data_IF_562791028049
#
_entry.id   IF_562791028049
#
_cell.length_a   1.000
_cell.length_b   1.000
_cell.length_c   1.000
_cell.angle_alpha   90.00
_cell.angle_beta   90.00
_cell.angle_gamma   90.00
#
_symmetry.space_group_name_H-M   'P 1'
#
loop_
_entity.id
_entity.type
_entity.pdbx_description
1 polymer ?
#
# COMPACT_ATOMS: atom_id res chain seq x y z
N UNK A 1 22.15 -13.77 19.07
CA UNK A 1 21.95 -13.66 20.49
C UNK A 1 23.08 -12.50 20.59
N UNK A 2 22.86 -11.22 20.07
CA UNK A 2 23.78 -10.15 19.91
C UNK A 2 23.98 -9.33 20.84
N UNK A 3 24.97 -8.73 21.67
CA UNK A 3 25.05 -8.53 22.88
C UNK A 3 25.58 -7.20 22.39
N UNK A 4 24.38 -6.25 22.18
CA UNK A 4 24.20 -4.90 22.09
C UNK A 4 24.34 -4.16 23.12
N UNK A 5 25.80 -3.29 23.62
CA UNK A 5 25.78 -2.51 24.92
C UNK A 5 25.49 -1.92 25.39
N UNK A 6 24.11 -1.39 24.14
CA UNK A 6 23.22 -0.61 24.93
C UNK A 6 22.06 -1.22 25.52
N UNK A 7 21.96 -2.52 25.50
CA UNK A 7 21.02 -3.22 26.26
C UNK A 7 21.73 -3.69 28.26
N UNK A 8 23.25 -3.36 28.37
CA UNK A 8 23.31 -3.51 29.89
C UNK A 8 23.26 -2.40 30.38
N UNK A 9 23.25 -0.70 29.57
CA UNK A 9 22.92 0.15 29.97
C UNK A 9 21.67 0.63 30.20
N UNK A 10 20.74 -0.30 29.48
CA UNK A 10 19.19 -0.08 29.51
C UNK A 10 18.88 -0.47 30.57
N UNK A 11 19.84 -2.05 31.35
CA UNK A 11 19.41 -2.59 31.93
C UNK A 11 19.20 -2.37 33.75
N UNK A 12 20.86 -1.55 33.23
CA UNK A 12 21.42 -1.16 34.70
C UNK A 12 20.42 0.11 35.24
N UNK A 13 20.46 1.06 33.97
CA UNK A 13 18.97 2.00 34.49
C UNK A 13 17.71 1.82 35.16
N UNK A 14 17.31 0.55 34.42
CA UNK A 14 15.53 -0.59 35.17
C UNK A 14 16.20 -0.59 36.09
N UNK A 15 17.46 -1.70 36.81
CA UNK A 15 17.59 -1.88 37.98
C UNK A 15 17.61 -0.87 38.50
N UNK A 16 18.34 0.07 38.43
CA UNK A 16 18.37 1.16 39.35
C UNK A 16 16.67 1.96 39.47
N UNK A 17 16.43 2.31 38.69
CA UNK A 17 14.73 2.37 38.41
C UNK A 17 13.92 1.69 39.47
N UNK A 18 14.51 0.23 39.07
CA UNK A 18 13.42 -0.38 39.57
C UNK A 18 13.78 -0.87 41.44
N UNK A 19 14.84 -0.62 41.44
CA UNK A 19 15.39 -0.62 42.87
C UNK A 19 15.08 0.69 43.95
N UNK A 20 14.96 1.81 43.53
CA UNK A 20 14.62 3.06 44.00
C UNK A 20 13.01 2.65 44.00
N UNK A 21 12.14 2.26 43.33
CA UNK A 21 10.87 2.00 43.56
C UNK A 21 10.30 1.02 44.50
N UNK A 22 11.19 0.21 44.31
CA UNK A 22 11.25 -1.17 45.05
C UNK A 22 11.17 -0.80 46.65
N UNK A 23 12.61 -0.05 47.15
CA UNK A 23 12.59 0.61 48.31
C UNK A 23 11.75 1.14 48.98
N UNK A 24 11.29 1.97 47.67
CA UNK A 24 10.16 3.20 47.90
C UNK A 24 8.63 2.38 48.37
N UNK A 25 8.43 0.99 47.84
CA UNK A 25 7.54 0.42 48.32
C UNK A 25 7.24 -0.76 49.39
N UNK A 26 8.28 -0.85 49.75
CA UNK A 26 8.79 -1.82 51.15
C UNK A 26 8.86 -0.78 52.28
N UNK A 27 9.32 0.32 52.17
CA UNK A 27 8.45 1.36 52.96
C UNK A 27 7.43 1.77 52.80
N UNK A 28 6.36 1.53 53.65
CA UNK A 28 4.70 1.48 53.39
C UNK A 28 4.65 3.46 53.78
N UNK A 29 4.78 4.44 52.84
CA UNK A 29 4.76 5.39 52.90
C UNK A 29 3.51 5.45 51.26
N UNK A 30 2.06 6.07 51.71
CA UNK A 30 1.19 6.02 50.41
C UNK A 30 1.80 7.26 49.52
N UNK A 31 1.57 7.06 48.21
CA UNK A 31 2.54 7.09 47.22
C UNK A 31 2.34 9.06 47.47
N UNK A 32 1.30 9.28 47.55
CA UNK A 32 1.02 10.89 47.93
C UNK A 32 2.30 11.35 49.28
N UNK A 33 2.73 11.00 50.12
CA UNK A 33 4.09 11.34 51.24
C UNK A 33 5.27 11.47 50.49
N UNK A 34 5.56 10.23 49.69
CA UNK A 34 6.59 9.98 48.86
C UNK A 34 7.00 10.58 47.65
N UNK A 35 5.50 11.13 46.99
CA UNK A 35 5.40 12.38 46.14
C UNK A 35 6.16 13.49 46.39
N UNK A 36 5.27 13.94 47.61
CA UNK A 36 5.95 15.28 48.46
C UNK A 36 7.19 15.02 48.98
N UNK A 37 7.75 14.07 49.72
CA UNK A 37 9.54 14.15 49.82
C UNK A 37 10.55 14.45 49.11
N UNK A 38 10.02 13.53 48.27
CA UNK A 38 10.47 13.38 46.33
C UNK A 38 10.74 14.95 45.72
N UNK A 39 9.64 15.61 45.68
CA UNK A 39 9.42 16.71 45.24
C UNK A 39 10.33 17.96 45.90
N UNK A 40 10.38 17.65 47.11
CA UNK A 40 11.17 18.58 47.95
C UNK A 40 12.85 18.85 47.09
N UNK A 41 13.51 17.63 46.95
CA UNK A 41 14.88 17.51 47.04
C UNK A 41 14.77 18.01 45.29
N UNK A 42 15.53 18.42 44.54
CA UNK A 42 15.91 19.06 43.55
C UNK A 42 16.83 17.64 42.63
N UNK A 43 17.26 16.67 43.11
CA UNK A 43 17.30 15.61 42.77
C UNK A 43 16.27 14.51 42.42
N UNK A 44 15.22 14.35 43.52
CA UNK A 44 14.34 13.86 43.53
C UNK A 44 13.28 13.78 42.16
N UNK A 45 12.80 14.79 42.01
CA UNK A 45 11.82 15.31 40.54
C UNK A 45 13.06 14.71 39.32
N UNK A 46 13.93 14.43 39.57
CA UNK A 46 15.21 13.96 38.24
C UNK A 46 14.95 13.00 38.21
N UNK A 47 14.70 11.51 39.78
CA UNK A 47 14.75 10.36 39.94
C UNK A 47 13.01 9.66 38.80
N UNK A 48 12.15 11.01 40.02
CA UNK A 48 10.54 10.64 39.32
C UNK A 48 10.35 10.94 38.04
N UNK A 49 10.99 11.74 37.16
CA UNK A 49 10.87 11.52 35.80
C UNK A 49 11.76 10.62 34.64
N UNK A 50 13.05 9.95 35.46
CA UNK A 50 13.72 8.79 35.48
C UNK A 50 12.63 7.34 35.13
N UNK A 51 11.85 7.28 36.16
CA UNK A 51 10.90 6.29 36.34
C UNK A 51 9.73 6.42 35.16
N UNK A 52 9.46 7.97 35.57
CA UNK A 52 8.11 7.67 34.38
C UNK A 52 8.60 7.88 32.75
N UNK A 53 9.64 8.29 32.39
CA UNK A 53 9.65 7.85 31.44
C UNK A 53 10.24 6.00 31.05
N UNK A 54 10.66 5.48 31.76
CA UNK A 54 11.07 4.51 31.80
C UNK A 54 9.59 3.20 31.72
N UNK A 55 9.05 3.72 32.49
CA UNK A 55 7.20 3.60 32.41
C UNK A 55 6.63 3.62 31.06
N UNK A 56 6.91 4.71 30.42
CA UNK A 56 6.74 5.33 29.32
C UNK A 56 7.14 4.60 28.10
N UNK A 57 8.22 4.13 28.41
CA UNK A 57 9.07 3.40 27.06
C UNK A 57 8.71 1.79 27.20
N UNK A 58 8.61 1.08 28.73
CA UNK A 58 8.03 -0.13 28.60
C UNK A 58 6.33 -0.14 28.08
N UNK A 59 5.60 0.59 28.21
CA UNK A 59 4.50 0.44 27.72
C UNK A 59 4.12 1.12 26.27
N UNK A 60 5.20 1.76 25.96
CA UNK A 60 5.37 1.88 24.36
C UNK A 60 5.85 0.88 23.74
N UNK A 61 6.72 -0.01 23.93
CA UNK A 61 6.97 -0.96 23.42
C UNK A 61 6.53 -2.27 24.00
N UNK A 62 5.88 -2.50 24.76
CA UNK A 62 4.79 -3.35 25.20
C UNK A 62 3.65 -3.01 24.33
N UNK A 63 2.82 -1.77 23.90
CA UNK A 63 1.89 -1.75 23.13
C UNK A 63 2.22 -2.20 21.40
N UNK A 64 3.21 -1.90 21.24
CA UNK A 64 4.31 -2.23 19.98
C UNK A 64 4.44 -3.99 19.57
N UNK A 65 4.53 -4.16 20.61
CA UNK A 65 4.27 -5.83 20.52
C UNK A 65 2.93 -6.57 20.28
N UNK A 66 2.21 -6.35 21.71
CA UNK A 66 0.70 -6.32 21.55
C UNK A 66 -0.12 -6.54 19.75
N UNK A 67 -0.07 -5.24 19.58
CA UNK A 67 -0.74 -4.40 18.83
C UNK A 67 0.33 -4.75 17.22
N UNK A 68 1.44 -4.61 16.70
CA UNK A 68 1.78 -5.00 15.91
C UNK A 68 2.75 -6.42 15.88
N UNK A 69 2.93 -7.01 16.66
CA UNK A 69 3.58 -8.47 16.78
C UNK A 69 5.51 -8.24 16.82
N UNK A 70 5.92 -9.13 16.55
CA UNK A 70 7.46 -8.85 16.83
C UNK A 70 8.52 -8.34 15.36
N UNK A 71 8.93 -7.65 16.18
CA UNK A 71 9.73 -7.02 14.69
C UNK A 71 11.25 -7.58 14.40
N UNK A 72 10.78 -7.53 13.02
CA UNK A 72 12.04 -8.57 12.39
C UNK A 72 13.34 -6.79 12.56
N UNK A 73 14.77 -7.76 12.71
CA UNK A 73 15.59 -7.12 12.82
C UNK A 73 16.13 -6.28 11.95
N UNK A 74 15.84 -6.43 10.93
CA UNK A 74 15.87 -5.25 9.67
C UNK A 74 15.15 -4.21 10.02
N UNK A 75 13.65 -4.16 10.06
CA UNK A 75 13.23 -3.16 10.61
C UNK A 75 13.40 -2.27 11.47
N UNK A 76 13.80 -2.78 12.68
CA UNK A 76 14.12 -2.37 14.02
C UNK A 76 15.74 -1.58 13.38
N UNK A 77 16.46 -2.16 12.83
CA UNK A 77 17.67 -0.80 12.39
C UNK A 77 17.58 0.23 11.17
N UNK A 78 16.54 -0.10 10.64
CA UNK A 78 15.61 1.19 9.57
C UNK A 78 15.31 1.62 10.21
N UNK A 79 14.46 1.72 11.30
CA UNK A 79 13.84 2.38 12.43
C UNK A 79 14.67 3.07 13.02
N UNK A 80 15.65 2.58 13.89
CA UNK A 80 16.23 3.13 14.62
C UNK A 80 16.99 4.29 14.14
N UNK A 81 17.51 4.32 12.73
CA UNK A 81 18.23 5.87 11.75
C UNK A 81 17.53 6.27 11.93
N UNK A 82 16.57 6.27 11.11
CA UNK A 82 14.70 7.17 11.31
C UNK A 82 14.98 8.10 12.39
N UNK A 83 15.09 7.25 13.29
CA UNK A 83 14.40 7.93 15.08
C UNK A 83 15.68 8.61 15.41
N UNK A 84 16.97 8.32 15.20
CA UNK A 84 18.28 8.98 15.97
C UNK A 84 18.23 10.37 14.20
N UNK A 85 17.81 10.40 13.43
CA UNK A 85 17.83 11.80 12.22
C UNK A 85 16.58 12.53 12.51
N UNK A 86 15.12 12.08 13.16
CA UNK A 86 14.75 12.80 13.50
C UNK A 86 14.76 13.78 14.76
N UNK A 87 15.20 12.90 15.74
CA UNK A 87 15.32 13.19 17.53
C UNK A 87 16.38 14.21 16.87
N UNK A 88 17.63 14.21 16.25
CA UNK A 88 18.75 15.18 16.36
C UNK A 88 18.03 16.58 15.60
N UNK A 89 17.39 16.25 14.45
CA UNK A 89 16.70 17.56 13.40
C UNK A 89 16.12 18.17 15.06
N UNK A 90 15.08 17.99 15.81
CA UNK A 90 13.89 18.25 16.70
C UNK A 90 14.93 18.97 17.73
N UNK A 91 15.77 18.12 18.33
CA UNK A 91 17.17 18.61 18.82
C UNK A 91 17.92 19.92 18.74
N UNK A 92 18.38 20.00 17.71
CA UNK A 92 18.82 20.86 16.34
C UNK A 92 17.57 22.21 16.57
N UNK A 93 16.61 21.81 16.31
CA UNK A 93 15.64 22.88 16.27
C UNK A 93 15.38 23.31 17.56
N UNK A 94 15.61 23.15 18.48
CA UNK A 94 15.11 23.07 20.10
C UNK A 94 16.60 23.84 20.70
N UNK A 95 17.70 23.29 20.37
CA UNK A 95 18.88 24.30 20.53
C UNK A 95 18.92 26.07 19.92
N UNK A 96 18.69 25.23 18.59
CA UNK A 96 18.74 27.23 17.57
C UNK A 96 17.65 27.89 18.25
N UNK A 97 16.59 27.80 18.98
CA UNK A 97 15.54 28.16 19.21
C UNK A 97 15.50 28.53 20.76
N UNK A 98 17.26 28.18 21.28
CA UNK A 98 17.04 28.61 22.91
C UNK A 98 16.78 28.25 23.78
N UNK A 99 15.77 26.98 23.54
CA UNK A 99 15.11 26.70 24.25
C UNK A 99 14.91 26.09 26.03
N UNK A 100 14.33 26.95 27.11
CA UNK A 100 14.56 26.21 28.24
C UNK A 100 13.66 24.92 27.88
N UNK A 101 14.09 24.16 28.71
CA UNK A 101 13.78 22.68 28.78
C UNK A 101 13.09 22.37 30.11
N UNK A 102 11.65 22.25 29.48
CA UNK A 102 10.93 22.23 30.44
C UNK A 102 9.87 21.08 30.72
N UNK A 103 9.80 20.57 31.54
CA UNK A 103 8.79 19.01 31.85
C UNK A 103 7.96 19.44 30.49
N UNK A 104 7.44 19.91 30.21
CA UNK A 104 6.39 20.28 29.24
C UNK A 104 6.75 20.05 27.74
N UNK A 105 7.90 20.26 28.06
CA UNK A 105 8.74 20.29 26.63
C UNK A 105 9.16 18.76 26.48
N UNK A 106 9.62 17.93 27.34
CA UNK A 106 9.61 16.65 27.21
C UNK A 106 8.72 15.54 26.97
N UNK A 107 7.46 15.58 27.55
CA UNK A 107 6.27 14.94 27.33
C UNK A 107 5.65 15.01 25.79
N UNK A 108 5.64 16.40 25.04
CA UNK A 108 5.80 17.10 23.65
C UNK A 108 6.72 15.70 22.79
N UNK A 109 7.79 15.87 23.31
CA UNK A 109 9.09 15.84 22.43
C UNK A 109 8.83 14.34 22.61
N UNK A 110 8.60 13.67 23.57
CA UNK A 110 9.12 12.07 23.87
C UNK A 110 7.69 11.64 23.27
N UNK A 111 6.48 12.22 23.35
CA UNK A 111 5.23 11.54 22.44
C UNK A 111 5.09 11.95 20.68
N UNK A 112 5.79 13.13 20.85
CA UNK A 112 6.34 12.90 19.12
C UNK A 112 7.01 12.24 18.35
N UNK A 113 8.66 11.49 19.13
CA UNK A 113 8.88 10.67 18.91
C UNK A 113 8.31 9.39 18.91
N UNK A 114 7.02 8.86 19.70
CA UNK A 114 6.94 7.68 19.99
C UNK A 114 5.71 7.65 18.85
N UNK A 115 4.87 8.86 18.53
CA UNK A 115 3.84 9.13 17.55
C UNK A 115 4.56 8.70 16.24
N UNK A 116 5.58 9.20 15.74
CA UNK A 116 6.24 8.90 14.57
C UNK A 116 7.00 7.77 14.50
N UNK A 117 7.47 6.68 15.46
CA UNK A 117 8.01 5.46 15.20
C UNK A 117 7.06 4.62 15.03
N UNK A 118 5.49 4.93 15.68
CA UNK A 118 4.31 4.34 15.94
C UNK A 118 3.79 4.15 14.18
N UNK A 119 3.78 5.67 13.85
CA UNK A 119 3.18 5.76 12.30
C UNK A 119 4.13 4.97 11.62
N UNK A 120 5.62 4.70 11.83
CA UNK A 120 6.92 4.30 10.65
C UNK A 120 6.55 2.62 10.34
N UNK A 121 6.14 2.53 11.81
CA UNK A 121 6.10 0.91 11.60
C UNK A 121 4.60 0.90 11.09
N UNK A 122 4.01 1.31 11.57
CA UNK A 122 2.58 1.38 10.45
C UNK A 122 2.39 1.20 9.04
N UNK A 123 3.74 2.25 8.65
CA UNK A 123 3.52 2.32 6.71
C UNK A 123 4.42 1.27 6.60
N UNK A 124 5.64 1.06 7.21
CA UNK A 124 6.35 -0.04 6.76
C UNK A 124 6.03 -1.46 6.47
N UNK A 125 4.64 -2.05 7.85
CA UNK A 125 3.87 -2.79 7.67
C UNK A 125 2.84 -3.27 6.55
N UNK A 126 2.64 -1.52 6.20
CA UNK A 126 1.55 -1.77 4.92
C UNK A 126 1.85 -1.56 3.74
N UNK A 127 3.05 -0.94 3.42
CA UNK A 127 4.24 -1.22 1.88
C UNK A 127 4.71 -2.86 2.57
N UNK A 128 5.28 -3.82 2.83
CA UNK A 128 4.85 -4.96 3.27
C UNK A 128 3.88 -6.19 2.18
N UNK A 129 2.86 -5.48 2.97
CA UNK A 129 2.06 -5.94 2.28
C UNK A 129 1.36 -6.01 1.07
N UNK A 130 1.36 -4.90 0.50
CA UNK A 130 1.55 -4.24 -0.39
C UNK A 130 2.67 -5.06 -1.54
N UNK A 131 3.51 -5.96 -1.10
CA UNK A 131 4.48 -6.37 -1.67
C UNK A 131 4.01 -8.27 -2.30
N UNK A 132 3.17 -8.67 -0.91
CA UNK A 132 2.79 -10.23 -1.02
C UNK A 132 1.67 -9.91 -0.42
N UNK A 133 0.43 -9.97 -1.57
CA UNK A 133 -1.04 -9.83 -1.61
C UNK A 133 -1.49 -11.50 -0.85
N UNK A 134 -0.61 -12.60 -0.85
CA UNK A 134 -1.25 -13.97 -0.67
C UNK A 134 -0.92 -13.93 1.24
N UNK A 135 -0.66 -13.11 2.08
CA UNK A 135 -0.58 -13.19 2.98
C UNK A 135 -1.78 -12.28 3.92
N UNK A 136 -2.71 -11.98 2.91
CA UNK A 136 -3.82 -10.79 3.39
C UNK A 136 -4.93 -11.47 4.76
N UNK A 137 -4.72 -13.51 4.85
CA UNK A 137 -5.48 -13.59 5.67
C UNK A 137 -5.29 -13.42 7.33
N UNK A 138 -3.57 -13.60 7.34
CA UNK A 138 -3.18 -12.95 8.94
C UNK A 138 -3.57 -11.02 9.19
N UNK A 139 -3.52 -10.35 8.35
CA UNK A 139 -3.45 -9.05 8.78
C UNK A 139 -5.37 -8.74 9.08
N UNK A 140 -6.16 -10.08 9.00
CA UNK A 140 -7.67 -9.79 9.12
C UNK A 140 -8.19 -9.90 10.83
N UNK A 141 -7.02 -9.82 11.26
CA UNK A 141 -6.82 -10.15 12.98
C UNK A 141 -7.41 -8.47 13.82
N UNK A 142 -8.26 -8.45 14.41
CA UNK A 142 -8.59 -7.04 14.55
C UNK A 142 -7.73 -6.16 15.33
N UNK A 143 -6.40 -6.43 15.69
CA UNK A 143 -5.22 -5.75 16.52
C UNK A 143 -5.01 -4.94 15.61
N UNK A 144 -4.14 -5.54 14.40
CA UNK A 144 -3.40 -4.23 13.49
C UNK A 144 -4.40 -2.81 12.71
N UNK A 145 -5.39 -2.84 12.81
CA UNK A 145 -6.84 -1.40 12.70
C UNK A 145 -6.92 -1.14 13.67
N UNK A 146 -6.78 -1.75 14.82
CA UNK A 146 -6.67 -1.16 16.40
C UNK A 146 -5.52 0.07 16.56
N UNK A 147 -4.28 -0.65 16.24
CA UNK A 147 -3.34 0.14 16.24
C UNK A 147 -2.88 1.02 15.69
N UNK A 148 -3.41 1.54 14.58
CA UNK A 148 -3.79 2.47 13.36
C UNK A 148 -4.75 3.50 14.02
N UNK A 149 -5.67 3.29 14.32
CA UNK A 149 -6.43 4.12 14.79
C UNK A 149 -6.13 4.60 16.38
N UNK A 150 -5.60 3.76 17.36
CA UNK A 150 -5.28 4.49 18.32
C UNK A 150 -3.94 5.18 17.61
N UNK A 151 -3.22 5.13 16.85
CA UNK A 151 -1.89 6.19 16.03
C UNK A 151 -2.72 7.54 16.07
N UNK A 152 -3.79 7.19 14.92
CA UNK A 152 -4.93 8.33 14.61
C UNK A 152 -5.54 8.86 15.67
N UNK A 153 -6.28 8.58 16.41
CA UNK A 153 -6.60 9.34 18.04
C UNK A 153 -5.37 9.74 18.91
N UNK A 154 -4.53 9.60 19.02
CA UNK A 154 -2.74 9.92 19.77
C UNK A 154 -2.65 11.13 18.71
N UNK A 155 -2.73 11.08 17.48
CA UNK A 155 -1.96 12.29 16.87
C UNK A 155 -3.09 13.41 16.94
N UNK A 156 -4.18 13.25 16.76
CA UNK A 156 -5.44 14.35 16.59
C UNK A 156 -5.61 14.78 18.02
N UNK A 157 -5.34 13.79 19.23
CA UNK A 157 -5.20 14.51 20.95
C UNK A 157 -4.10 15.02 20.78
N UNK A 158 -2.92 15.07 20.24
CA UNK A 158 -1.79 15.84 20.37
C UNK A 158 -1.83 17.59 19.69
N UNK A 159 -2.52 16.62 18.56
CA UNK A 159 -2.91 18.55 17.77
C UNK A 159 -3.38 19.57 18.81
N UNK A 160 -4.97 19.23 19.44
CA UNK A 160 -5.40 19.56 20.27
C UNK A 160 -5.18 20.07 21.72
N UNK A 161 -3.95 19.28 22.19
CA UNK A 161 -3.22 19.46 23.29
C UNK A 161 -2.13 20.69 23.33
N UNK A 162 -1.22 20.81 22.23
CA UNK A 162 -0.80 21.50 21.74
C UNK A 162 -1.09 22.90 21.41
N UNK A 163 -2.25 22.76 20.61
CA UNK A 163 -2.89 23.98 20.28
C UNK A 163 -3.52 25.01 21.96
N UNK A 164 -4.03 24.07 22.57
CA UNK A 164 -4.75 24.36 24.00
C UNK A 164 -3.61 24.92 24.83
N UNK A 165 -2.45 24.50 24.58
CA UNK A 165 -0.90 24.48 25.72
C UNK A 165 -0.45 26.13 24.68
N UNK A 166 -0.79 26.41 23.54
CA UNK A 166 -0.17 27.05 23.14
C UNK A 166 -0.48 28.89 23.43
N UNK A 167 -2.18 28.72 23.88
CA UNK A 167 -2.75 29.97 24.57
C UNK A 167 -2.38 30.45 25.19
N UNK A 168 -1.59 30.29 26.66
CA UNK A 168 -0.77 30.87 27.55
C UNK A 168 1.01 30.62 27.44
N UNK A 169 1.70 32.04 26.86
CA UNK A 169 3.21 32.46 27.36
C UNK A 169 3.45 32.44 25.69
N UNK A 170 4.76 33.06 26.36
CA UNK A 170 5.61 33.93 25.02
C UNK A 170 6.16 32.98 24.28
N UNK A 171 6.51 32.10 24.74
CA UNK A 171 7.60 30.76 24.11
C UNK A 171 6.98 30.14 22.90
N UNK A 172 6.03 31.09 22.22
CA UNK A 172 5.14 30.63 21.29
C UNK A 172 5.84 29.75 20.09
N UNK A 173 6.94 30.36 19.62
CA UNK A 173 7.91 29.66 17.85
C UNK A 173 7.70 28.42 18.62
N UNK A 174 8.17 27.49 19.68
CA UNK A 174 8.31 26.16 19.36
C UNK A 174 7.59 25.35 19.61
N UNK A 175 6.23 25.91 20.34
CA UNK A 175 5.28 25.26 20.45
C UNK A 175 4.70 25.41 19.68
N UNK A 176 5.17 25.93 18.59
CA UNK A 176 4.07 25.98 17.20
C UNK A 176 5.00 24.93 16.14
N UNK A 177 6.45 24.76 16.26
CA UNK A 177 6.96 23.83 15.36
C UNK A 177 6.81 22.65 15.95
N UNK A 178 6.43 22.73 17.02
CA UNK A 178 5.87 20.85 17.39
C UNK A 178 4.52 20.42 17.24
N UNK A 179 3.72 21.02 17.16
CA UNK A 179 1.95 21.52 16.76
C UNK A 179 1.84 20.94 15.11
N UNK A 180 2.74 21.75 14.49
CA UNK A 180 3.15 21.58 12.97
C UNK A 180 3.69 20.13 12.47
N UNK A 181 4.40 19.84 13.41
CA UNK A 181 4.63 18.20 13.24
C UNK A 181 4.40 17.33 14.12
N UNK A 182 2.71 17.54 14.70
CA UNK A 182 1.63 17.14 15.03
C UNK A 182 1.12 16.78 13.91
N UNK A 183 0.70 17.87 13.32
CA UNK A 183 -0.29 18.05 12.36
C UNK A 183 0.43 17.25 10.77
N UNK A 184 1.38 17.64 10.56
CA UNK A 184 1.82 16.56 9.58
C UNK A 184 1.98 14.85 10.42
N UNK A 185 1.93 14.23 11.42
CA UNK A 185 2.43 13.01 11.96
C UNK A 185 0.74 12.79 11.93
N UNK A 186 -0.43 13.74 12.06
CA UNK A 186 -2.10 13.56 11.51
C UNK A 186 -2.45 13.29 10.46
N UNK A 187 -1.55 14.25 9.47
CA UNK A 187 -1.66 13.63 7.75
C UNK A 187 -1.29 11.99 7.41
N UNK A 188 0.10 11.71 7.96
CA UNK A 188 0.47 10.84 7.69
C UNK A 188 0.05 9.31 8.43
N UNK A 189 -0.71 9.86 9.83
CA UNK A 189 -1.51 8.35 10.08
C UNK A 189 -2.42 8.23 9.37
N UNK A 190 -3.41 9.87 8.68
CA UNK A 190 -4.78 9.89 7.50
C UNK A 190 -4.64 8.79 6.85
N UNK A 191 -3.02 8.43 6.18
CA UNK A 191 -2.85 8.20 4.40
C UNK A 191 -2.39 7.04 4.97
N UNK A 192 -2.11 6.72 5.99
CA UNK A 192 -2.18 5.49 6.31
C UNK A 192 -3.12 4.39 6.92
N UNK A 193 -4.05 4.69 7.49
CA UNK A 193 -5.23 3.96 7.40
C UNK A 193 -6.18 4.30 6.36
N UNK A 194 -6.01 5.24 5.48
CA UNK A 194 -6.53 4.98 4.24
C UNK A 194 -5.98 4.03 2.98
N UNK A 195 -4.70 3.88 3.03
CA UNK A 195 -4.13 2.85 2.20
C UNK A 195 -4.68 1.68 3.25
N UNK A 196 -4.70 1.36 4.01
CA UNK A 196 -5.00 0.23 5.07
C UNK A 196 -6.53 -0.04 4.25
N UNK A 197 -7.49 0.73 4.86
CA UNK A 197 -8.97 0.80 4.26
C UNK A 197 -8.83 0.25 2.60
N UNK A 198 -8.46 1.10 1.73
CA UNK A 198 -7.97 0.40 0.47
C UNK A 198 -7.76 -1.32 0.11
N UNK A 199 -6.41 -1.47 0.64
CA UNK A 199 -5.85 -3.00 0.89
C UNK A 199 -7.19 -3.44 1.01
N UNK A 200 -7.66 -3.70 1.93
CA UNK A 200 -9.03 -4.25 2.85
C UNK A 200 -9.95 -4.39 1.61
N UNK A 201 -10.31 -3.07 1.45
CA UNK A 201 -11.73 -3.56 0.23
C UNK A 201 -11.20 -3.90 -1.12
N UNK A 202 -9.66 -4.00 -1.31
CA UNK A 202 -9.53 -4.59 -2.61
C UNK A 202 -9.36 -6.41 -2.31
N UNK A 203 -9.08 -6.32 -1.18
CA UNK A 203 -8.79 -8.29 -0.64
C UNK A 203 -10.26 -8.54 -0.82
N UNK A 204 -11.26 -7.98 -0.11
CA UNK A 204 -13.01 -7.95 -0.26
C UNK A 204 -13.29 -8.21 -1.18
N UNK A 205 -13.21 -7.26 -2.09
CA UNK A 205 -13.84 -7.72 -4.07
C UNK A 205 -12.63 -8.84 -4.42
N UNK A 206 -11.42 -9.56 -4.67
CA UNK A 206 -11.15 -10.12 -4.98
C UNK A 206 -11.39 -11.63 -4.48
N UNK A 207 -11.36 -11.94 -3.27
CA UNK A 207 -12.41 -13.02 -1.92
C UNK A 207 -13.77 -12.85 -3.04
N UNK A 208 -14.44 -12.19 -3.05
CA UNK A 208 -15.35 -12.18 -3.36
C UNK A 208 -15.81 -12.42 -4.78
N UNK A 209 -15.10 -11.87 -5.41
CA UNK A 209 -15.03 -12.54 -7.05
C UNK A 209 -14.51 -13.74 -7.12
N UNK A 210 -13.64 -14.24 -6.30
CA UNK A 210 -13.02 -15.71 -6.69
C UNK A 210 -13.95 -16.52 -5.94
N UNK A 211 -15.00 -16.22 -4.99
CA UNK A 211 -16.18 -16.94 -3.94
C UNK A 211 -17.00 -17.18 -5.68
N UNK A 212 -17.42 -16.29 -6.56
CA UNK A 212 -18.49 -16.28 -7.42
C UNK A 212 -18.43 -17.35 -8.73
N UNK A 213 -16.68 -17.00 -8.58
CA UNK A 213 -15.97 -17.71 -10.08
C UNK A 213 -15.61 -19.33 -9.45
N UNK A 214 -15.40 -19.38 -7.86
CA UNK A 214 -15.80 -20.68 -7.99
C UNK A 214 -17.01 -21.52 -7.89
N UNK A 215 -18.30 -21.00 -7.52
CA UNK A 215 -19.44 -21.55 -7.88
C UNK A 215 -19.99 -21.41 -8.72
N UNK A 216 -20.07 -20.15 -9.97
CA UNK A 216 -19.80 -21.05 -11.56
C UNK A 216 -18.90 -22.19 -11.58
N UNK A 217 -18.24 -22.33 -11.33
CA UNK A 217 -17.67 -23.61 -11.58
C UNK A 217 -18.00 -24.90 -11.17
N UNK A 218 -18.92 -24.54 -9.73
CA UNK A 218 -19.56 -25.71 -9.28
C UNK A 218 -20.87 -26.01 -9.99
N UNK A 219 -21.67 -24.97 -10.29
CA UNK A 219 -22.85 -25.24 -11.08
C UNK A 219 -22.37 -25.18 -12.62
N UNK A 220 -21.48 -25.20 -13.05
CA UNK A 220 -21.21 -26.25 -14.19
C UNK A 220 -20.45 -27.05 -14.68
N UNK A 221 -20.46 -27.64 -13.26
CA UNK A 221 -20.19 -29.37 -13.22
C UNK A 221 -21.26 -30.35 -13.44
N UNK A 222 -22.72 -29.47 -13.20
CA UNK A 222 -23.91 -30.57 -13.45
C UNK A 222 -24.13 -30.92 -14.55
N UNK A 223 -23.79 -29.77 -15.63
CA UNK A 223 -23.42 -30.27 -17.28
C UNK A 223 -21.92 -31.51 -17.67
N UNK A 224 -21.56 -31.88 -16.81
CA UNK A 224 -20.65 -33.45 -16.82
C UNK A 224 -21.41 -34.49 -17.39
N UNK A 225 -22.91 -34.49 -16.65
CA UNK A 225 -23.91 -35.66 -17.34
C UNK A 225 -24.17 -35.56 -18.92
N UNK A 226 -24.26 -34.15 -19.19
CA UNK A 226 -24.82 -33.29 -20.65
C UNK A 226 -23.90 -33.47 -21.43
N UNK A 227 -22.71 -33.24 -21.33
CA UNK A 227 -21.27 -33.69 -21.28
C UNK A 227 -20.80 -35.21 -21.95
N UNK A 228 -20.99 -35.81 -21.29
CA UNK A 228 -20.89 -37.44 -21.46
C UNK A 228 -22.00 -37.86 -22.60
N UNK A 229 -22.96 -37.66 -21.94
CA UNK A 229 -24.45 -37.69 -23.34
C UNK A 229 -24.24 -37.34 -24.53
N UNK A 230 -23.66 -36.11 -24.50
CA UNK A 230 -22.95 -35.19 -25.71
C UNK A 230 -22.22 -35.97 -26.31
N UNK A 231 -20.95 -36.20 -26.00
CA UNK A 231 -19.85 -36.91 -26.36
C UNK A 231 -20.45 -38.24 -26.71
N UNK A 232 -21.33 -39.01 -25.82
CA UNK A 232 -21.72 -40.48 -27.06
C UNK A 232 -22.71 -40.06 -27.82
N UNK A 233 -23.24 -39.03 -28.10
CA UNK A 233 -23.88 -38.81 -29.65
C UNK A 233 -23.03 -38.17 -30.83
N UNK A 234 -21.68 -37.66 -30.46
CA UNK A 234 -21.18 -37.62 -31.46
C UNK A 234 -20.26 -38.40 -31.71
N UNK A 235 -19.42 -39.66 -30.53
CA UNK A 235 -19.22 -40.24 -30.97
C UNK A 235 -20.01 -41.55 -31.79
N UNK A 236 -21.09 -41.22 -31.90
CA UNK A 236 -22.09 -42.46 -32.59
C UNK A 236 -22.10 -41.66 -34.20
N UNK A 237 -22.27 -40.66 -34.25
CA UNK A 237 -22.45 -39.69 -35.41
C UNK A 237 -21.16 -39.61 -36.45
N UNK A 238 -19.94 -39.42 -35.99
CA UNK A 238 -18.55 -39.97 -36.57
C UNK A 238 -17.87 -40.99 -36.80
N UNK A 239 -18.37 -42.02 -36.27
CA UNK A 239 -17.99 -43.39 -36.22
C UNK A 239 -17.52 -43.97 -37.99
N UNK A 240 -17.58 -42.87 -38.61
CA UNK A 240 -17.75 -43.28 -39.81
C UNK A 240 -16.18 -42.54 -40.93
N UNK A 241 -15.57 -41.85 -40.13
CA UNK A 241 -14.33 -41.12 -41.07
C UNK A 241 -13.65 -40.75 -39.56
N UNK A 242 -12.46 -42.21 -39.57
CA UNK A 242 -11.61 -42.46 -38.52
C UNK A 242 -10.31 -41.25 -38.64
N UNK A 243 -10.37 -40.52 -39.53
CA UNK A 243 -8.92 -39.54 -39.40
C UNK A 243 -9.31 -38.72 -38.94
N UNK A 244 -10.75 -37.73 -38.42
CA UNK A 244 -11.41 -36.72 -38.83
C UNK A 244 -11.95 -36.66 -37.03
N UNK A 245 -11.85 -37.54 -36.35
CA UNK A 245 -12.61 -37.81 -34.80
C UNK A 245 -11.71 -37.83 -34.10
N UNK A 246 -10.33 -38.02 -34.32
CA UNK A 246 -9.31 -37.85 -33.45
C UNK A 246 -8.95 -36.11 -33.46
N UNK A 247 -8.41 -35.07 -34.65
CA UNK A 247 -8.66 -33.95 -34.45
C UNK A 247 -9.43 -33.57 -33.82
N UNK A 248 -10.69 -33.95 -33.79
CA UNK A 248 -11.61 -32.79 -33.15
C UNK A 248 -11.93 -33.06 -31.68
N UNK A 249 -11.38 -34.25 -31.54
CA UNK A 249 -11.34 -34.78 -29.95
C UNK A 249 -10.49 -34.27 -29.35
N UNK A 250 -9.35 -34.30 -29.85
CA UNK A 250 -7.69 -33.09 -29.43
C UNK A 250 -8.11 -31.15 -29.06
N UNK A 251 -8.90 -31.14 -30.08
CA UNK A 251 -9.37 -29.48 -30.13
C UNK A 251 -10.32 -29.22 -29.29
N UNK A 252 -11.21 -30.07 -28.79
CA UNK A 252 -11.89 -30.30 -27.65
C UNK A 252 -11.50 -30.28 -26.45
N UNK A 253 -10.84 -31.40 -26.60
CA UNK A 253 -10.14 -31.38 -25.01
C UNK A 253 -8.87 -30.51 -24.86
N UNK A 254 -8.54 -29.64 -25.60
CA UNK A 254 -7.21 -28.48 -25.69
C UNK A 254 -8.54 -27.04 -25.05
N UNK A 255 -9.73 -26.81 -25.06
CA UNK A 255 -10.61 -26.34 -24.37
C UNK A 255 -10.60 -26.17 -22.87
N UNK A 256 -9.87 -27.29 -21.88
CA UNK A 256 -10.72 -27.39 -21.04
C UNK A 256 -9.39 -26.91 -20.27
N UNK A 257 -7.79 -27.08 -20.54
CA UNK A 257 -6.86 -26.99 -20.32
C UNK A 257 -6.42 -25.06 -19.84
N UNK A 258 -6.60 -24.55 -20.80
CA UNK A 258 -6.50 -22.99 -20.41
C UNK A 258 -7.11 -22.09 -19.76
N UNK A 259 -8.02 -22.99 -18.43
CA UNK A 259 -8.82 -22.18 -17.20
C UNK A 259 -7.61 -21.85 -16.25
N UNK A 260 -6.14 -21.70 -16.76
CA UNK A 260 -5.27 -21.48 -15.17
C UNK A 260 -4.88 -19.76 -15.50
N UNK A 261 -4.84 -19.37 -16.72
CA UNK A 261 -4.73 -17.76 -16.76
C UNK A 261 -6.16 -16.71 -17.20
N UNK A 262 -7.25 -16.80 -16.71
CA UNK A 262 -7.97 -15.60 -16.71
C UNK A 262 -6.90 -15.00 -15.81
N UNK A 263 -6.01 -14.26 -15.98
CA UNK A 263 -5.37 -13.21 -15.15
C UNK A 263 -6.94 -12.19 -15.31
N UNK A 264 -7.14 -12.25 -13.98
CA UNK A 264 -7.80 -10.75 -13.92
C UNK A 264 -7.63 -9.53 -14.03
N UNK A 265 -8.39 -8.33 -14.85
CA UNK A 265 -7.62 -7.54 -15.41
C UNK A 265 -7.51 -6.47 -14.64
N UNK A 266 -7.66 -6.87 -12.98
CA UNK A 266 -8.01 -6.25 -11.79
C UNK A 266 -6.67 -5.36 -11.17
N UNK A 267 -5.27 -5.93 -11.38
CA UNK A 267 -4.25 -5.64 -10.73
C UNK A 267 -3.65 -4.82 -10.90
N UNK A 268 -3.74 -4.21 -12.36
CA UNK A 268 -3.42 -3.24 -13.08
C UNK A 268 -4.59 -1.74 -12.93
N UNK A 269 -5.76 -2.15 -12.42
CA UNK A 269 -7.01 -0.99 -12.22
C UNK A 269 -6.26 -1.01 -10.33
N UNK A 270 -5.58 -1.79 -10.14
CA UNK A 270 -5.80 -1.75 -8.45
C UNK A 270 -4.69 -1.06 -8.12
N UNK A 271 -3.55 -0.95 -8.99
CA UNK A 271 -2.08 0.16 -8.78
C UNK A 271 -2.61 1.64 -8.86
N UNK A 272 -3.57 1.75 -9.52
CA UNK A 272 -3.73 3.13 -9.73
C UNK A 272 -4.50 4.13 -8.50
N UNK A 273 -4.94 3.34 -7.04
CA UNK A 273 -5.94 4.00 -6.36
C UNK A 273 -4.76 4.42 -5.46
N UNK A 274 -3.28 3.74 -5.48
CA UNK A 274 -3.03 3.79 -4.44
C UNK A 274 -1.90 5.06 -4.96
N UNK A 275 -1.34 5.07 -5.87
CA UNK A 275 -0.46 6.10 -6.99
C UNK A 275 -1.49 7.69 -6.50
N UNK A 276 -2.75 7.89 -6.59
CA UNK A 276 -3.61 8.57 -6.72
C UNK A 276 -3.98 9.22 -4.97
N UNK A 277 -3.91 8.17 -4.27
CA UNK A 277 -4.15 8.37 -2.62
C UNK A 277 -2.30 8.84 -2.00
N UNK A 278 -1.35 8.64 -3.06
CA UNK A 278 0.14 8.87 -2.47
C UNK A 278 0.37 10.63 -3.34
N UNK A 279 -0.51 11.06 -4.27
CA UNK A 279 -0.52 12.55 -4.99
C UNK A 279 -1.24 13.32 -4.03
N UNK A 280 -2.45 12.61 -3.90
CA UNK A 280 -3.25 13.56 -2.50
C UNK A 280 -2.89 13.93 -1.14
N UNK A 281 -2.22 12.39 -0.74
CA UNK A 281 -1.00 13.03 0.73
C UNK A 281 0.05 13.85 0.44
N UNK A 282 0.91 13.56 -0.73
CA UNK A 282 2.35 13.98 -0.90
C UNK A 282 1.43 15.96 -1.19
N UNK A 283 0.25 16.14 -1.86
CA UNK A 283 -0.24 17.52 -2.18
C UNK A 283 -0.67 17.97 -0.73
N UNK A 284 -1.09 17.22 -0.04
CA UNK A 284 -2.04 17.97 1.18
C UNK A 284 -0.98 18.54 2.00
N UNK A 285 0.35 17.33 2.05
CA UNK A 285 1.74 17.86 3.37
C UNK A 285 2.24 18.72 2.51
N UNK A 286 2.54 18.77 1.20
CA UNK A 286 3.41 20.18 0.30
C UNK A 286 2.40 21.60 0.96
N UNK A 287 1.23 21.13 0.72
CA UNK A 287 0.19 22.60 1.37
C UNK A 287 -0.07 22.84 2.80
N UNK A 288 0.50 21.87 3.54
CA UNK A 288 0.51 22.37 5.24
C UNK A 288 2.08 22.58 5.49
N UNK A 289 3.02 22.42 4.59
CA UNK A 289 4.10 22.51 4.49
C UNK A 289 4.31 24.24 4.37
N UNK A 290 3.76 24.68 3.31
CA UNK A 290 4.02 26.06 2.63
C UNK A 290 2.67 26.90 3.36
N UNK A 291 1.92 26.53 3.84
CA UNK A 291 1.47 27.38 5.37
C UNK A 291 1.83 27.71 6.52
N UNK A 292 2.78 26.60 6.47
CA UNK A 292 3.78 26.91 7.42
C UNK A 292 4.78 27.58 7.81
N UNK A 293 5.30 27.47 6.40
CA UNK A 293 6.67 28.54 5.97
C UNK A 293 6.34 29.73 5.81
N UNK A 294 4.59 30.44 5.35
CA UNK A 294 4.47 31.41 5.32
C UNK A 294 4.06 32.32 6.62
N UNK A 295 3.67 31.41 7.19
CA UNK A 295 3.41 31.69 8.99
C UNK A 295 4.72 32.03 9.46
N UNK A 296 5.36 31.20 9.51
CA UNK A 296 6.96 31.59 9.73
C UNK A 296 7.60 32.85 9.39
N UNK A 297 6.89 33.15 8.36
CA UNK A 297 8.15 33.71 7.84
C UNK A 297 7.53 35.25 8.12
N UNK A 298 6.36 35.31 7.98
CA UNK A 298 5.19 36.31 8.26
C UNK A 298 6.30 37.15 10.05
N UNK A 299 6.36 36.23 10.76
CA UNK A 299 6.45 36.28 12.27
C UNK A 299 7.40 35.86 13.05
N UNK A 300 8.77 35.27 12.55
CA UNK A 300 9.80 34.93 13.29
C UNK A 300 11.06 34.71 12.02
N UNK A 301 10.83 34.69 10.84
CA UNK A 301 12.24 34.15 9.81
C UNK A 301 12.10 33.15 9.57
N UNK A 302 13.01 32.80 8.69
CA UNK A 302 12.79 31.54 7.61
C UNK A 302 13.22 30.11 8.91
N UNK A 303 12.25 29.29 8.64
CA UNK A 303 12.30 28.07 9.62
C UNK A 303 13.72 26.99 8.65
N UNK A 304 14.69 27.42 8.84
CA UNK A 304 15.88 26.06 8.34
C UNK A 304 15.51 24.65 8.65
N UNK A 305 14.94 24.56 9.34
CA UNK A 305 14.94 22.75 9.90
C UNK A 305 13.51 22.40 8.78
N UNK A 306 12.18 23.04 8.40
CA UNK A 306 11.40 22.51 7.43
C UNK A 306 11.95 22.82 5.89
N UNK A 307 13.19 23.52 5.39
CA UNK A 307 13.16 23.91 4.31
C UNK A 307 13.38 22.26 3.48
N UNK A 308 14.33 21.43 4.29
CA UNK A 308 14.82 20.17 3.74
C UNK A 308 13.32 19.37 3.64
N UNK A 309 12.46 19.19 4.23
CA UNK A 309 11.40 18.54 4.77
C UNK A 309 10.39 19.21 3.33
N UNK A 310 10.35 20.45 3.33
CA UNK A 310 9.75 21.13 2.11
C UNK A 310 10.12 20.71 0.68
N UNK A 311 11.50 20.61 0.77
CA UNK A 311 12.60 20.50 -0.57
C UNK A 311 11.84 19.42 -1.08
N UNK A 312 12.41 17.97 -0.24
CA UNK A 312 12.18 16.37 -0.71
C UNK A 312 10.77 16.60 -0.74
N UNK A 313 9.47 16.76 0.09
CA UNK A 313 7.80 16.68 -0.48
C UNK A 313 8.05 17.33 -1.87
N UNK A 314 8.35 18.61 -1.86
CA UNK A 314 7.85 19.37 -3.17
C UNK A 314 8.67 18.33 -4.57
N UNK A 315 10.11 17.75 -4.42
CA UNK A 315 10.27 17.06 -5.30
C UNK A 315 9.99 15.90 -6.24
N UNK A 316 9.51 15.15 -4.60
CA UNK A 316 8.39 13.80 -4.77
C UNK A 316 7.21 14.11 -5.83
N UNK A 317 6.22 15.06 -4.82
CA UNK A 317 5.34 15.80 -5.96
C UNK A 317 5.27 15.82 -7.47
N UNK A 318 6.75 16.64 -7.80
CA UNK A 318 6.90 16.80 -9.03
C UNK A 318 7.74 15.59 -10.04
N UNK A 319 8.14 14.96 -9.03
CA UNK A 319 8.46 13.30 -9.70
C UNK A 319 6.87 12.49 -9.68
N UNK A 320 5.68 12.50 -9.18
CA UNK A 320 4.56 11.49 -9.35
C UNK A 320 3.86 12.48 -10.24
N UNK A 321 3.55 13.70 -10.20
CA UNK A 321 2.99 14.33 -11.42
C UNK A 321 2.99 14.12 -12.52
N UNK A 322 5.00 13.84 -12.82
CA UNK A 322 5.31 14.02 -14.49
C UNK A 322 5.22 12.51 -14.45
N UNK A 323 5.17 11.36 -13.61
CA UNK A 323 4.66 10.25 -13.97
C UNK A 323 3.06 10.29 -14.36
N UNK A 324 2.42 10.90 -13.60
CA UNK A 324 1.01 10.65 -14.43
C UNK A 324 0.63 11.26 -15.50
N UNK A 325 1.14 12.20 -15.62
CA UNK A 325 1.18 13.06 -17.21
C UNK A 325 1.96 12.26 -17.86
N UNK A 326 2.54 11.80 -17.86
CA UNK A 326 3.21 10.66 -18.76
C UNK A 326 2.49 9.31 -19.19
N UNK A 327 1.80 8.83 -18.04
CA UNK A 327 0.38 7.66 -17.84
C UNK A 327 -0.80 8.42 -19.06
N UNK A 328 -0.97 9.95 -18.25
CA UNK A 328 -1.97 10.17 -19.31
C UNK A 328 -2.10 10.35 -21.22
N UNK A 329 -0.46 11.06 -20.89
CA UNK A 329 -0.52 10.92 -22.10
C UNK A 329 -0.04 9.52 -23.34
N UNK A 330 0.55 8.68 -22.44
CA UNK A 330 0.53 7.61 -23.37
C UNK A 330 -0.85 6.72 -23.26
N UNK A 331 -1.65 7.01 -22.59
CA UNK A 331 -3.37 6.51 -23.11
C UNK A 331 -3.99 7.16 -23.84
N UNK A 332 -3.74 8.48 -24.08
CA UNK A 332 -4.27 9.92 -25.48
C UNK A 332 -3.46 9.15 -26.66
N UNK A 333 -2.23 8.86 -26.62
CA UNK A 333 -1.46 8.05 -27.74
C UNK A 333 -2.43 6.85 -28.28
N UNK A 334 -2.30 5.97 -27.31
CA UNK A 334 -3.22 4.48 -27.30
C UNK A 334 -3.97 5.12 -28.26
N UNK A 335 -5.46 5.91 -27.38
CA UNK A 335 -6.66 5.76 -27.91
C UNK A 335 -6.84 6.89 -29.53
N UNK A 336 -6.00 7.15 -29.42
CA UNK A 336 -6.44 8.64 -30.77
C UNK A 336 -5.85 7.81 -31.57
N UNK A 337 -4.69 6.95 -31.81
CA UNK A 337 -4.09 5.93 -32.69
C UNK A 337 -4.40 4.63 -33.22
N UNK A 338 -4.47 4.00 -32.46
CA UNK A 338 -4.79 2.85 -32.31
C UNK A 338 -6.36 2.60 -32.93
N UNK A 339 -6.36 1.54 -33.77
CA UNK A 339 -7.65 0.79 -34.27
C UNK A 339 -7.89 -0.48 -34.01
N UNK A 340 -9.05 -1.10 -33.87
CA UNK A 340 -9.54 -2.82 -33.81
C UNK A 340 -8.89 -3.14 -34.97
N UNK A 341 -8.26 -4.01 -34.82
CA UNK A 341 -7.42 -5.09 -35.43
C UNK A 341 -8.41 -5.60 -36.10
N UNK A 342 -8.77 -6.23 -37.43
CA UNK A 342 -9.56 -6.82 -38.27
C UNK A 342 -9.39 -8.15 -38.46
N UNK A 343 -10.30 -9.35 -38.55
CA UNK A 343 -10.00 -10.34 -38.58
C UNK A 343 -9.29 -11.42 -39.50
N UNK A 344 -8.88 -10.89 -40.93
CA UNK A 344 -7.89 -11.38 -41.32
C UNK A 344 -6.16 -11.18 -41.02
N UNK A 345 -5.98 -9.77 -40.20
CA UNK A 345 -4.67 -9.52 -39.68
C UNK A 345 -4.46 -9.80 -38.60
N UNK A 346 -5.76 -10.93 -37.49
CA UNK A 346 -5.50 -11.75 -36.74
C UNK A 346 -4.81 -13.24 -37.01
N UNK A 347 -5.62 -13.52 -38.45
CA UNK A 347 -5.22 -14.78 -39.39
C UNK A 347 -3.29 -15.16 -38.95
N UNK A 348 -2.65 -13.84 -39.09
CA UNK A 348 -1.48 -13.45 -39.70
C UNK A 348 -0.66 -13.58 -38.18
N UNK A 349 -1.09 -12.71 -37.65
CA UNK A 349 -0.11 -12.65 -36.12
C UNK A 349 -1.41 -12.85 -34.60
N UNK A 350 -1.38 -14.21 -34.41
CA UNK A 350 -2.25 -14.30 -33.44
C UNK A 350 -1.85 -14.08 -32.44
N UNK A 351 -0.75 -14.52 -31.94
CA UNK A 351 0.10 -14.24 -30.82
C UNK A 351 0.73 -12.67 -30.64
N UNK A 352 0.20 -12.46 -28.88
CA UNK A 352 0.87 -10.84 -28.03
C UNK A 352 2.09 -11.56 -28.32
N UNK A 353 3.47 -10.53 -28.60
CA UNK A 353 4.36 -10.62 -28.25
C UNK A 353 5.51 -10.24 -26.93
N UNK A 354 4.06 -9.47 -26.18
CA UNK A 354 4.20 -9.25 -24.78
C UNK A 354 4.29 -10.07 -23.79
N UNK A 355 3.01 -10.69 -23.68
CA UNK A 355 2.31 -11.33 -23.33
C UNK A 355 2.71 -13.16 -23.48
N UNK A 356 2.90 -13.29 -24.51
CA UNK A 356 3.06 -14.77 -25.51
C UNK A 356 1.80 -15.69 -25.00
N UNK A 357 0.42 -15.03 -25.37
CA UNK A 357 -0.71 -15.23 -25.38
C UNK A 357 -1.47 -15.22 -26.35
N UNK A 358 -2.27 -15.76 -27.00
CA UNK A 358 -3.14 -15.93 -27.97
C UNK A 358 -4.20 -14.81 -27.97
N UNK A 359 -4.25 -14.06 -28.92
CA UNK A 359 -5.02 -13.15 -29.31
C UNK A 359 -6.54 -13.42 -29.95
N UNK A 360 -7.46 -13.45 -29.65
CA UNK A 360 -8.38 -14.19 -30.35
C UNK A 360 -9.35 -12.88 -30.80
N UNK A 361 -10.14 -12.78 -32.22
CA UNK A 361 -11.21 -12.08 -32.61
C UNK A 361 -12.21 -12.07 -31.84
N UNK A 362 -13.21 -11.66 -32.26
CA UNK A 362 -14.44 -11.58 -31.37
C UNK A 362 -15.31 -11.88 -32.02
N UNK A 363 -14.91 -13.24 -32.93
CA UNK A 363 -15.93 -13.71 -34.34
C UNK A 363 -14.55 -14.73 -34.45
N UNK A 364 -15.28 -16.27 -33.54
CA UNK A 364 -14.54 -17.21 -34.21
C UNK A 364 -15.36 -17.42 -35.44
N UNK A 365 -14.56 -18.21 -36.34
CA UNK A 365 -14.60 -18.14 -38.37
C UNK A 365 -15.30 -19.83 -38.24
N UNK A 366 -17.18 -18.93 -38.15
CA UNK A 366 -17.86 -19.89 -37.78
C UNK A 366 -18.23 -20.89 -39.70
N UNK A 367 -17.29 -20.31 -40.61
CA UNK A 367 -17.28 -20.93 -41.94
C UNK A 367 -16.41 -21.99 -42.02
N UNK A 368 -15.69 -22.55 -41.13
CA UNK A 368 -14.69 -23.59 -41.39
C UNK A 368 -15.30 -25.03 -41.20
N UNK A 369 -15.90 -24.50 -40.56
CA UNK A 369 -16.75 -26.01 -39.84
C UNK A 369 -18.06 -26.50 -40.61
N UNK A 370 -18.05 -27.49 -40.90
CA UNK A 370 -19.21 -27.94 -42.13
C UNK A 370 -20.33 -27.82 -41.00
N UNK A 371 -21.56 -27.99 -41.51
CA UNK A 371 -22.70 -27.97 -40.99
C UNK A 371 -22.68 -28.52 -39.53
N UNK A 372 -22.63 -27.85 -38.53
CA UNK A 372 -22.83 -28.15 -37.15
C UNK A 372 -23.50 -27.78 -36.59
N UNK A 373 -24.54 -28.99 -35.41
CA UNK A 373 -25.66 -28.62 -34.80
C UNK A 373 -25.70 -27.58 -34.46
N UNK A 374 -26.95 -26.93 -34.50
CA UNK A 374 -27.24 -25.43 -33.67
C UNK A 374 -26.96 -25.08 -32.45
N UNK A 375 -27.23 -26.07 -31.45
CA UNK A 375 -26.76 -25.89 -29.79
C UNK A 375 -25.27 -25.91 -29.98
N UNK A 376 -24.49 -26.41 -30.48
CA UNK A 376 -22.62 -26.62 -30.77
C UNK A 376 -23.03 -25.04 -31.01
N UNK A 377 -23.02 -24.89 -32.25
CA UNK A 377 -22.64 -23.22 -32.53
C UNK A 377 -22.89 -22.46 -31.26
N UNK A 378 -24.00 -22.69 -30.71
CA UNK A 378 -24.72 -21.34 -29.62
C UNK A 378 -23.80 -21.69 -28.11
N UNK A 379 -23.68 -23.00 -28.00
CA UNK A 379 -22.58 -22.86 -26.75
C UNK A 379 -20.83 -22.31 -27.37
N UNK A 380 -20.56 -22.86 -28.36
CA UNK A 380 -19.73 -21.86 -28.66
C UNK A 380 -19.51 -20.73 -29.00
N UNK A 381 -20.65 -19.77 -29.05
CA UNK A 381 -20.68 -18.78 -29.43
C UNK A 381 -20.60 -18.03 -27.86
N UNK A 382 -21.52 -18.61 -27.11
CA UNK A 382 -21.71 -17.86 -25.51
C UNK A 382 -20.50 -18.14 -24.74
N UNK A 383 -19.31 -19.21 -24.92
CA UNK A 383 -17.85 -19.42 -24.46
C UNK A 383 -17.23 -18.79 -25.60
N UNK A 384 -17.35 -18.34 -26.60
CA UNK A 384 -16.04 -17.45 -27.21
C UNK A 384 -16.33 -16.10 -26.59
N UNK A 385 -17.96 -15.66 -26.94
CA UNK A 385 -17.83 -14.25 -26.35
C UNK A 385 -17.68 -13.77 -24.70
N UNK A 386 -17.77 -15.27 -23.99
CA UNK A 386 -17.37 -14.57 -22.58
C UNK A 386 -15.78 -14.79 -22.01
N UNK A 387 -14.75 -15.52 -23.27
CA UNK A 387 -13.51 -15.31 -22.98
C UNK A 387 -13.17 -13.80 -23.71
N UNK A 388 -13.63 -13.49 -24.67
CA UNK A 388 -13.46 -11.99 -25.39
C UNK A 388 -13.97 -10.86 -24.47
N UNK A 389 -14.74 -11.27 -23.28
CA UNK A 389 -15.49 -9.81 -22.49
C UNK A 389 -14.36 -8.78 -22.06
N UNK A 390 -12.80 -9.26 -21.80
CA UNK A 390 -12.21 -8.41 -21.11
C UNK A 390 -11.13 -7.39 -22.04
N UNK A 391 -11.81 -6.05 -21.76
CA UNK A 391 -11.38 -5.28 -22.15
C UNK A 391 -9.79 -5.48 -22.12
N UNK A 392 -8.82 -5.67 -20.96
CA UNK A 392 -7.40 -5.70 -21.65
C UNK A 392 -6.98 -6.82 -22.76
N UNK A 393 -7.75 -8.09 -22.61
CA UNK A 393 -7.54 -8.85 -23.82
C UNK A 393 -7.68 -8.23 -25.44
N UNK A 394 -8.09 -7.23 -25.60
CA UNK A 394 -8.86 -7.02 -27.11
C UNK A 394 -7.37 -6.51 -27.78
N UNK A 395 -7.83 -6.95 -28.67
CA UNK A 395 -6.57 -6.70 -30.04
C UNK A 395 -6.42 -5.62 -30.95
N UNK A 396 -5.52 -4.72 -30.28
CA UNK A 396 -5.39 -3.41 -30.75
C UNK A 396 -4.14 -3.18 -32.25
N UNK A 397 -4.43 -2.53 -33.10
CA UNK A 397 -3.28 -2.32 -34.34
C UNK A 397 -2.56 -1.12 -33.97
N UNK A 398 -1.59 -0.94 -33.97
CA UNK A 398 -0.62 0.40 -34.51
C UNK A 398 -0.18 0.80 -35.26
N UNK A 399 -0.45 1.90 -35.73
CA UNK A 399 -0.31 2.63 -37.19
C UNK A 399 1.17 1.38 -37.82
N UNK A 400 1.68 1.45 -37.28
CA UNK A 400 3.28 0.18 -37.98
C UNK A 400 2.91 -1.13 -38.82
N UNK A 401 1.63 -1.35 -38.04
CA UNK A 401 1.20 -2.60 -38.73
C UNK A 401 0.83 -3.64 -37.69
N UNK A 402 1.79 -3.57 -36.07
CA UNK A 402 1.69 -4.86 -35.42
C UNK A 402 -0.10 -4.50 -34.53
N UNK A 403 0.16 -5.90 -34.02
CA UNK A 403 -1.06 -6.11 -32.97
C UNK A 403 -1.47 -6.35 -31.97
N UNK A 404 -1.58 -6.22 -31.24
CA UNK A 404 -1.07 -6.68 -29.59
C UNK A 404 -2.42 -6.29 -28.68
N UNK A 405 -2.44 -6.96 -27.40
CA UNK A 405 -3.50 -6.68 -26.84
C UNK A 405 -3.48 -5.67 -26.21
N UNK A 406 -4.65 -4.57 -25.93
CA UNK A 406 -4.68 -3.14 -25.38
C UNK A 406 -4.20 -3.47 -23.51
N UNK A 407 -4.03 -4.12 -23.27
CA UNK A 407 -3.87 -3.89 -21.66
C UNK A 407 -1.96 -4.43 -21.97
N UNK A 408 -1.22 -5.29 -22.42
CA UNK A 408 -0.28 -5.47 -22.52
C UNK A 408 0.44 -3.94 -23.17
N UNK A 409 0.29 -3.49 -24.68
CA UNK A 409 0.43 -2.21 -25.32
C UNK A 409 -0.01 -0.89 -23.96
N UNK A 410 -0.39 -0.71 -23.30
CA UNK A 410 -0.93 0.12 -21.98
C UNK A 410 0.40 0.02 -20.86
N UNK A 411 0.78 -0.77 -20.43
CA UNK A 411 1.70 -1.36 -19.90
C UNK A 411 3.15 -0.80 -20.58
N UNK A 412 3.40 -1.48 -22.15
CA UNK A 412 5.05 -1.09 -22.05
C UNK A 412 4.76 0.34 -22.26
N UNK A 413 4.05 0.78 -23.17
CA UNK A 413 3.84 2.74 -23.01
C UNK A 413 4.30 3.70 -21.85
N UNK A 414 3.55 3.15 -21.35
CA UNK A 414 3.86 3.23 -19.63
C UNK A 414 5.78 3.95 -19.41
N UNK A 415 6.59 2.77 -19.92
CA UNK A 415 7.73 3.01 -19.72
C UNK A 415 8.51 3.35 -21.10
N UNK A 416 7.55 3.19 -22.60
CA UNK A 416 8.63 3.57 -23.41
C UNK A 416 7.59 3.50 -24.64
N UNK A 417 7.36 4.62 -24.93
CA UNK A 417 6.02 5.11 -26.53
C UNK A 417 7.11 4.60 -27.75
N UNK A 418 7.33 3.64 -27.94
CA UNK A 418 7.72 2.94 -29.07
C UNK A 418 7.06 1.57 -29.29
N UNK A 419 6.58 0.95 -30.40
CA UNK A 419 6.54 -0.33 -30.69
C UNK A 419 7.10 -1.25 -30.06
N UNK A 420 6.60 -2.20 -29.57
CA UNK A 420 7.69 -3.24 -28.77
C UNK A 420 8.25 -3.81 -30.12
N UNK A 421 7.33 -4.49 -31.13
CA UNK A 421 8.31 -5.22 -32.24
C UNK A 421 9.25 -4.43 -33.20
N UNK A 422 8.98 -3.78 -33.83
CA UNK A 422 9.61 -2.61 -34.38
C UNK A 422 10.49 -1.57 -33.82
N UNK A 423 9.96 -1.14 -32.83
CA UNK A 423 10.85 -0.11 -32.36
C UNK A 423 10.26 1.64 -33.08
N UNK A 424 9.36 1.84 -34.14
CA UNK A 424 8.61 2.86 -34.04
C UNK A 424 8.23 3.23 -33.33
N UNK A 425 8.72 4.78 -33.15
CA UNK A 425 7.73 5.66 -32.37
C UNK A 425 6.71 6.07 -32.91
N UNK A 426 5.51 5.99 -32.13
CA UNK A 426 4.20 6.00 -33.15
C UNK A 426 3.59 7.73 -33.05
N UNK A 427 4.67 8.23 -33.24
CA UNK A 427 4.76 9.86 -33.46
C UNK A 427 3.64 10.07 -35.08
#
# INVERSE_FOLDING_TARGET
>A
MVNRPWTMSGVFSMVLALGVTAVAFCERATLGILYNHLSERKGGIMILANVLLLYALVLILGLQSLLYGPLSPLESDILFEKLLGTATEMILAALFLKLKIDGSFVVIFVGLLAGKTWSWIGEGRIKAHEQEPLAAMQLSSARFPVALLLSLLFSIYMVFYTIKIMGSSVELAMKRTFSFEFVCLTISSTTTITRYALILIQSYIAENQRRRTLQDRQGKREPAGEREEFQALLGRQYSRLDDTAERINDSVMMLDHDQLDTESPSWYEDCRWYSYLDLIADSTQLTTYLIYLMVSLAFYGPPVHVIRRLFITALNLLRRVKTLLRHLRAIQHINGRSTDATAKELESQDICIICLTHMKSRLPHAASIGPLHRDYQRWMFTKVAAISASEASKPKRLPCGHVLHLGCLRKWFERKPVCPTCRRTVQ
#
